data_IF_869226623614
#
_entry.id   IF_869226623614
#
_cell.length_a   1.000
_cell.length_b   1.000
_cell.length_c   1.000
_cell.angle_alpha   90.00
_cell.angle_beta   90.00
_cell.angle_gamma   90.00
#
_symmetry.space_group_name_H-M   'P 1'
#
loop_
_entity.id
_entity.type
_entity.pdbx_description
1 polymer ?
#
# COMPACT_ATOMS: atom_id res chain seq x y z
N UNK A 1 -4.31 -3.15 7.93
CA UNK A 1 -4.23 -2.67 6.99
C UNK A 1 -4.81 -1.32 7.54
N UNK A 2 -4.09 -0.13 7.61
CA UNK A 2 -4.17 1.17 8.49
C UNK A 2 -5.89 1.38 7.65
N UNK A 3 -5.99 2.16 6.65
CA UNK A 3 -7.14 2.85 6.45
C UNK A 3 -8.65 1.90 7.00
N UNK A 4 -8.61 0.11 6.25
CA UNK A 4 -9.34 -0.42 7.28
C UNK A 4 -9.91 -0.25 8.81
N UNK A 5 -8.90 -0.32 9.34
CA UNK A 5 -8.56 -0.26 10.95
C UNK A 5 -8.85 1.13 11.42
N UNK A 6 -9.06 2.27 10.59
CA UNK A 6 -9.63 3.71 10.62
C UNK A 6 -10.76 3.49 10.30
N UNK A 7 -11.44 2.80 9.94
CA UNK A 7 -13.19 2.87 10.40
C UNK A 7 -13.56 2.31 11.36
N UNK A 8 -12.61 1.88 12.22
CA UNK A 8 -12.89 1.56 13.40
C UNK A 8 -12.65 2.41 15.04
N UNK A 9 -11.77 2.76 14.48
CA UNK A 9 -10.17 3.84 15.44
C UNK A 9 -9.51 4.60 14.45
N UNK A 10 -10.13 6.31 14.18
CA UNK A 10 -10.11 6.94 12.95
C UNK A 10 -8.54 7.87 13.23
N UNK A 11 -8.61 7.49 14.54
CA UNK A 11 -7.06 8.25 15.00
C UNK A 11 -6.18 7.33 14.73
N UNK A 12 -6.05 6.02 14.68
CA UNK A 12 -4.66 4.94 14.42
C UNK A 12 -3.25 5.71 13.95
N UNK A 13 -1.95 5.73 14.55
CA UNK A 13 -1.52 6.68 14.03
C UNK A 13 -0.51 5.48 13.08
N UNK A 14 -0.08 6.08 11.89
CA UNK A 14 0.65 4.82 10.98
C UNK A 14 2.25 4.21 11.68
N UNK A 15 2.57 4.99 12.62
CA UNK A 15 3.92 4.01 13.00
C UNK A 15 3.56 3.09 13.43
N UNK A 16 2.39 2.54 14.07
CA UNK A 16 1.96 1.55 14.55
C UNK A 16 1.79 0.34 13.69
N UNK A 17 2.09 0.83 12.12
CA UNK A 17 2.72 -0.34 10.94
C UNK A 17 3.82 -0.58 10.83
N UNK A 18 4.40 0.24 11.44
CA UNK A 18 6.29 0.12 10.88
C UNK A 18 6.93 -0.42 12.37
N UNK A 19 6.04 -0.46 13.27
CA UNK A 19 6.82 -1.00 14.81
C UNK A 19 6.34 -1.88 15.18
N UNK A 20 7.39 -3.08 15.58
CA UNK A 20 7.17 -4.25 15.70
C UNK A 20 7.87 -5.36 15.24
N UNK A 21 7.33 -6.82 15.55
CA UNK A 21 8.25 -8.20 14.64
C UNK A 21 7.72 -8.23 13.18
N UNK A 22 6.22 -7.57 13.03
CA UNK A 22 5.54 -7.80 11.59
C UNK A 22 6.50 -7.73 10.37
N UNK A 23 6.34 -8.67 10.13
CA UNK A 23 6.74 -9.37 8.02
C UNK A 23 8.63 -8.60 7.80
N UNK A 24 9.22 -7.96 8.85
CA UNK A 24 10.38 -8.04 9.18
C UNK A 24 11.18 -6.75 8.34
N UNK A 25 10.12 -6.08 8.30
CA UNK A 25 9.71 -4.68 7.39
C UNK A 25 11.15 -3.72 7.10
N UNK A 26 12.06 -3.59 8.06
CA UNK A 26 13.26 -2.87 8.26
C UNK A 26 14.39 -3.59 7.64
N UNK A 27 14.20 -4.99 7.55
CA UNK A 27 15.17 -5.91 7.03
C UNK A 27 14.78 -6.28 5.59
N UNK A 28 13.47 -6.17 5.20
CA UNK A 28 13.23 -6.16 3.58
C UNK A 28 12.90 -5.16 2.79
N UNK A 29 12.88 -4.06 3.78
CA UNK A 29 13.02 -2.35 3.36
C UNK A 29 14.61 -2.15 3.22
N UNK A 30 15.93 -2.40 3.61
CA UNK A 30 17.14 -2.77 3.28
C UNK A 30 17.31 -3.38 1.96
N UNK A 31 16.99 -4.78 2.38
CA UNK A 31 17.15 -5.76 1.09
C UNK A 31 16.71 -5.00 -0.39
N UNK A 32 15.62 -4.54 -0.26
CA UNK A 32 14.78 -3.56 -1.44
C UNK A 32 15.62 -2.36 -1.69
N UNK A 33 16.28 -1.93 -0.82
CA UNK A 33 17.00 -0.80 -1.44
C UNK A 33 18.24 -1.56 -1.50
N UNK A 34 19.06 -2.42 -1.53
CA UNK A 34 20.12 -3.27 -1.81
C UNK A 34 19.65 -3.47 -3.62
N UNK A 35 18.80 -3.87 -3.46
CA UNK A 35 18.70 -4.35 -4.83
C UNK A 35 18.37 -3.25 -5.64
N UNK A 36 17.64 -1.99 -5.74
CA UNK A 36 17.88 -1.17 -6.61
C UNK A 36 19.31 -0.31 -6.24
N UNK A 37 19.87 -0.34 -5.71
CA UNK A 37 21.82 -0.35 -5.59
C UNK A 37 22.28 -0.66 -6.56
N UNK A 38 22.29 -1.92 -6.11
CA UNK A 38 23.04 -2.81 -7.20
C UNK A 38 22.39 -2.78 -8.56
N UNK A 39 21.44 -2.49 -8.72
CA UNK A 39 21.05 -2.88 -10.14
C UNK A 39 20.98 -1.18 -10.87
N UNK A 40 21.61 -0.26 -9.87
CA UNK A 40 21.13 1.20 -10.27
C UNK A 40 22.58 1.31 -11.58
N UNK A 41 21.62 2.45 -12.42
CA UNK A 41 22.91 2.92 -13.35
C UNK A 41 23.70 4.08 -12.72
N UNK A 42 24.93 3.32 -12.56
CA UNK A 42 25.99 4.30 -11.87
C UNK A 42 26.53 5.50 -12.46
N UNK A 43 26.32 6.00 -13.98
CA UNK A 43 26.38 7.34 -14.53
C UNK A 43 25.53 7.83 -14.21
N UNK A 44 24.20 7.68 -13.85
CA UNK A 44 23.14 8.78 -13.83
C UNK A 44 22.66 8.72 -12.76
N UNK A 45 22.83 8.07 -11.43
CA UNK A 45 22.31 7.50 -10.78
C UNK A 45 20.94 7.85 -10.24
N UNK A 46 19.88 7.43 -11.54
CA UNK A 46 18.76 7.46 -12.21
C UNK A 46 18.18 6.17 -11.91
N UNK A 47 17.11 5.81 -11.41
CA UNK A 47 16.71 4.63 -11.36
C UNK A 47 17.43 3.14 -11.87
N UNK A 48 16.53 2.09 -12.16
CA UNK A 48 17.71 0.76 -12.02
C UNK A 48 17.92 1.16 -13.74
N UNK A 49 18.79 0.24 -13.87
CA UNK A 49 19.14 0.25 -15.24
C UNK A 49 18.80 -1.69 -16.17
N UNK A 50 19.63 -2.49 -15.39
CA UNK A 50 19.86 -3.64 -15.53
C UNK A 50 20.59 -4.55 -14.22
N UNK A 51 20.24 -5.29 -13.90
CA UNK A 51 21.56 -6.43 -13.05
C UNK A 51 22.40 -6.62 -13.41
N UNK A 52 23.94 -6.24 -14.17
CA UNK A 52 24.95 -6.78 -14.43
C UNK A 52 25.26 -7.43 -13.39
N UNK A 53 25.34 -8.97 -13.67
CA UNK A 53 26.24 -10.23 -12.52
C UNK A 53 27.40 -10.41 -13.54
N UNK A 54 28.50 -9.93 -12.84
CA UNK A 54 30.11 -10.62 -13.35
C UNK A 54 30.02 -11.99 -13.86
N UNK A 55 30.60 -12.43 -15.19
CA UNK A 55 31.13 -13.63 -15.37
C UNK A 55 31.74 -14.19 -14.01
N UNK A 56 30.98 -15.75 -13.76
CA UNK A 56 31.81 -16.71 -11.98
C UNK A 56 30.83 -16.07 -10.48
N UNK A 57 30.15 -15.01 -10.76
CA UNK A 57 29.58 -14.49 -9.55
C UNK A 57 28.34 -15.10 -9.48
N UNK A 58 27.96 -14.32 -8.43
CA UNK A 58 26.52 -14.44 -7.76
C UNK A 58 25.97 -13.40 -7.49
N UNK A 59 24.73 -13.15 -7.46
CA UNK A 59 23.81 -12.18 -6.79
C UNK A 59 24.06 -11.92 -4.99
N UNK A 60 24.70 -13.02 -4.43
CA UNK A 60 25.18 -12.55 -3.00
C UNK A 60 26.37 -11.82 -3.23
N UNK A 61 27.60 -12.11 -4.22
CA UNK A 61 28.71 -11.39 -4.44
C UNK A 61 28.59 -9.75 -4.84
N UNK A 62 27.10 -9.30 -5.85
CA UNK A 62 26.98 -8.50 -6.14
C UNK A 62 26.64 -7.28 -4.66
N UNK A 63 25.90 -8.03 -4.00
CA UNK A 63 25.15 -7.98 -2.52
C UNK A 63 26.31 -7.48 -1.68
N UNK A 64 27.78 -8.03 -1.65
CA UNK A 64 28.22 -7.67 -0.15
C UNK A 64 28.88 -6.41 0.16
N UNK A 65 29.35 -5.59 -1.22
CA UNK A 65 29.77 -4.14 -0.78
C UNK A 65 28.51 -3.54 -0.45
N UNK A 66 27.31 -4.11 -0.02
CA UNK A 66 26.57 -3.27 0.54
C UNK A 66 25.99 -3.61 1.68
N UNK A 67 25.94 -5.08 1.84
CA UNK A 67 25.56 -6.30 3.02
C UNK A 67 26.83 -6.74 3.99
N UNK A 68 27.87 -6.26 3.69
CA UNK A 68 28.91 -6.37 4.65
C UNK A 68 28.91 -5.34 5.98
N UNK A 69 28.53 -5.94 6.95
CA UNK A 69 28.25 -5.35 8.66
C UNK A 69 29.29 -5.19 9.48
N UNK A 70 30.62 -5.52 8.82
CA UNK A 70 31.71 -5.06 9.50
C UNK A 70 32.95 -4.20 9.13
N UNK A 71 32.76 -3.36 8.12
CA UNK A 71 33.33 -2.24 7.64
C UNK A 71 31.98 -1.47 6.32
N UNK A 72 31.12 -1.28 6.14
CA UNK A 72 30.11 -0.49 5.51
C UNK A 72 30.53 0.44 4.45
N UNK A 73 30.83 -0.27 2.97
CA UNK A 73 32.08 0.78 2.13
C UNK A 73 30.85 1.87 1.64
N UNK A 74 31.19 2.62 1.15
CA UNK A 74 30.52 3.95 0.34
C UNK A 74 29.07 3.72 -0.07
N UNK A 75 28.83 2.82 -0.63
CA UNK A 75 27.55 2.21 -1.01
C UNK A 75 26.87 2.19 0.32
N UNK A 76 26.74 1.50 1.11
CA UNK A 76 26.00 1.55 2.31
C UNK A 76 25.95 2.89 2.95
N UNK A 77 27.21 3.51 2.96
CA UNK A 77 27.27 4.78 3.59
C UNK A 77 26.13 6.01 2.65
N UNK A 78 26.46 5.92 1.71
CA UNK A 78 25.06 6.85 0.73
C UNK A 78 23.98 6.17 0.16
N UNK A 79 23.55 5.43 0.63
CA UNK A 79 22.12 4.09 -0.25
C UNK A 79 20.94 4.88 0.13
N UNK A 80 20.79 5.73 1.21
CA UNK A 80 19.41 6.37 1.52
C UNK A 80 19.64 7.81 0.61
N UNK A 81 20.64 8.50 0.17
CA UNK A 81 21.09 9.26 -0.25
C UNK A 81 20.73 9.18 -2.17
N UNK A 82 21.11 8.18 -2.69
CA UNK A 82 21.44 7.19 -3.93
C UNK A 82 19.78 6.84 -4.29
N UNK A 83 19.70 6.26 -2.90
CA UNK A 83 18.01 5.90 -3.02
C UNK A 83 16.83 7.38 -3.16
N UNK A 84 17.15 8.19 -2.75
CA UNK A 84 16.27 9.28 -2.55
C UNK A 84 16.17 9.39 -4.09
N UNK A 85 17.69 9.85 -4.76
CA UNK A 85 18.01 10.43 -6.23
C UNK A 85 17.18 9.84 -7.16
N UNK A 86 17.21 8.46 -6.86
CA UNK A 86 16.49 7.44 -7.83
C UNK A 86 14.73 7.52 -8.06
N UNK A 87 14.15 7.91 -6.82
CA UNK A 87 12.83 8.04 -6.45
C UNK A 87 12.41 9.76 -7.02
N UNK A 88 13.34 10.41 -7.51
CA UNK A 88 13.41 12.08 -8.15
C UNK A 88 13.54 12.97 -6.75
N UNK A 89 14.04 12.54 -5.93
CA UNK A 89 14.85 13.33 -5.02
C UNK A 89 15.98 14.57 -5.61
N UNK A 90 15.31 15.49 -5.38
CA UNK A 90 16.61 16.65 -5.42
C UNK A 90 16.87 17.14 -4.00
N UNK A 91 18.49 17.60 -4.52
CA UNK A 91 19.01 18.05 -2.93
C UNK A 91 19.68 19.35 -3.68
N UNK A 92 19.66 20.38 -2.30
CA UNK A 92 20.28 21.43 -2.29
C UNK A 92 21.31 21.64 -1.61
N UNK A 93 22.41 21.46 -1.52
CA UNK A 93 23.37 21.07 -0.77
C UNK A 93 22.90 19.46 -0.06
N UNK A 94 23.07 19.45 1.57
CA UNK A 94 22.46 18.30 1.87
C UNK A 94 20.88 18.28 2.56
N UNK A 95 20.44 18.81 1.43
CA UNK A 95 18.86 19.02 2.12
C UNK A 95 17.90 18.75 1.17
N UNK A 96 17.08 17.98 1.12
CA UNK A 96 16.12 17.13 0.16
C UNK A 96 14.92 18.37 -0.17
N UNK A 97 14.93 18.99 -1.17
CA UNK A 97 14.39 20.50 -1.28
C UNK A 97 13.40 20.26 -2.17
N UNK A 98 12.76 18.91 -2.42
CA UNK A 98 11.58 18.67 -3.33
C UNK A 98 10.93 17.77 -2.21
N UNK A 99 10.97 17.45 -0.97
CA UNK A 99 10.32 16.92 0.36
C UNK A 99 9.00 16.25 -0.36
N UNK A 100 8.33 17.80 0.04
CA UNK A 100 6.75 17.75 -0.39
C UNK A 100 5.81 16.95 -0.89
N UNK A 101 6.84 17.33 -2.54
CA UNK A 101 6.33 16.85 -3.66
C UNK A 101 6.94 15.36 -3.99
N UNK A 102 7.78 14.77 -3.73
CA UNK A 102 7.73 13.10 -3.60
C UNK A 102 7.19 12.85 -2.35
N UNK A 103 6.72 13.02 -1.79
CA UNK A 103 6.05 12.34 -0.78
C UNK A 103 4.36 12.56 -1.55
N UNK A 104 3.73 13.79 -1.87
CA UNK A 104 2.96 13.60 -2.60
C UNK A 104 2.91 12.84 -4.09
N UNK A 105 3.90 12.21 -4.82
CA UNK A 105 4.51 11.71 -6.04
C UNK A 105 4.48 10.33 -5.39
N UNK A 106 4.66 9.44 -4.60
CA UNK A 106 4.53 8.55 -3.94
C UNK A 106 3.65 8.25 -3.24
N UNK A 107 2.74 8.98 -2.44
CA UNK A 107 1.44 8.79 -1.72
C UNK A 107 0.69 8.23 -2.75
N UNK A 108 0.32 8.97 -4.38
CA UNK A 108 -0.35 8.23 -5.36
C UNK A 108 -0.36 6.70 -5.62
N UNK A 109 0.41 6.33 -6.04
CA UNK A 109 0.64 4.71 -6.47
C UNK A 109 0.72 4.10 -4.87
N UNK A 110 1.19 3.97 -3.77
CA UNK A 110 0.91 3.78 -2.18
C UNK A 110 -0.71 3.28 -2.08
N UNK A 111 -2.17 4.59 -2.90
CA UNK A 111 -2.71 4.90 -2.41
C UNK A 111 -3.61 3.71 -3.24
N UNK A 112 -3.20 3.97 -4.68
CA UNK A 112 -4.02 3.13 -6.14
C UNK A 112 -3.34 1.16 -5.67
N UNK A 113 -2.28 1.03 -4.75
CA UNK A 113 -2.15 -0.18 -4.44
C UNK A 113 -2.67 -0.45 -3.06
N UNK A 114 -2.78 0.28 -2.39
CA UNK A 114 -3.72 0.28 -0.84
C UNK A 114 -5.13 -0.28 -1.62
N UNK A 115 -6.08 0.48 -2.37
CA UNK A 115 -6.98 -0.15 -3.15
C UNK A 115 -7.20 -1.37 -3.91
N UNK A 116 -6.88 -1.76 -4.06
CA UNK A 116 -6.54 -2.92 -4.95
C UNK A 116 -6.17 -4.21 -3.53
N UNK A 117 -5.07 -4.08 -2.79
CA UNK A 117 -4.58 -4.54 -2.04
C UNK A 117 -5.87 -4.66 -1.04
N UNK A 118 -6.32 -3.73 -0.34
CA UNK A 118 -7.74 -3.86 0.29
C UNK A 118 -8.80 -4.29 -0.15
N UNK A 119 -9.14 -4.73 -1.68
CA UNK A 119 -10.12 -5.13 -1.84
C UNK A 119 -10.00 -6.49 -2.49
N UNK A 120 -8.72 -7.13 -2.27
CA UNK A 120 -8.50 -8.53 -2.36
C UNK A 120 -8.62 -8.67 -1.14
N UNK A 121 -7.81 -8.61 0.23
CA UNK A 121 -8.34 -8.71 1.58
C UNK A 121 -9.25 -9.13 1.91
N UNK A 122 -10.09 -8.10 1.95
CA UNK A 122 -11.20 -8.23 1.96
C UNK A 122 -12.30 -9.11 0.96
N UNK A 123 -11.84 -9.52 0.09
CA UNK A 123 -12.85 -10.76 -0.66
C UNK A 123 -11.89 -12.12 0.35
N UNK A 124 -10.55 -12.07 0.22
CA UNK A 124 -10.46 -13.12 0.44
C UNK A 124 -10.64 -13.65 2.40
N UNK A 125 -11.31 -12.90 2.97
CA UNK A 125 -11.90 -12.75 4.32
C UNK A 125 -13.14 -13.01 4.26
N UNK A 126 -14.03 -12.91 2.94
CA UNK A 126 -15.55 -12.61 2.74
C UNK A 126 -15.68 -11.83 3.76
N UNK A 127 -15.91 -10.74 3.87
CA UNK A 127 -15.97 -9.72 4.48
C UNK A 127 -16.02 -8.37 3.64
N UNK A 128 -16.28 -8.41 2.13
CA UNK A 128 -16.10 -7.53 1.35
C UNK A 128 -17.33 -7.41 1.13
N UNK A 129 -17.52 -5.64 1.70
CA UNK A 129 -19.35 -4.97 1.31
C UNK A 129 -18.85 -3.60 0.59
N UNK A 130 -19.65 -3.09 -0.39
CA UNK A 130 -19.45 -1.79 -1.12
C UNK A 130 -19.40 -0.41 0.41
N UNK A 131 -20.45 -0.70 1.71
CA UNK A 131 -20.12 -0.10 2.75
C UNK A 131 -18.54 -0.33 3.37
N UNK A 132 -18.06 -1.34 3.59
CA UNK A 132 -16.58 -1.19 4.03
C UNK A 132 -15.47 -0.82 3.45
N UNK A 133 -16.04 -0.78 2.06
CA UNK A 133 -14.42 -0.79 0.87
C UNK A 133 -14.83 1.02 1.18
N UNK A 134 -15.83 1.19 0.94
CA UNK A 134 -16.68 2.77 0.71
C UNK A 134 -15.71 3.58 2.03
N UNK A 135 -15.97 3.14 3.49
CA UNK A 135 -15.68 3.59 4.44
C UNK A 135 -14.13 3.73 4.47
N UNK A 136 -13.27 2.71 4.12
CA UNK A 136 -12.24 2.08 4.33
C UNK A 136 -11.62 3.52 3.09
N UNK A 137 -11.80 3.52 2.23
CA UNK A 137 -11.49 4.28 1.12
C UNK A 137 -11.47 5.41 1.28
N UNK A 138 -12.39 6.36 2.46
CA UNK A 138 -12.33 7.43 2.59
C UNK A 138 -10.86 7.86 3.40
N UNK A 139 -10.26 6.96 4.09
CA UNK A 139 -9.18 7.02 4.67
C UNK A 139 -7.85 6.86 3.62
N UNK A 140 -8.24 6.01 2.88
CA UNK A 140 -7.28 5.37 1.91
C UNK A 140 -5.77 6.52 1.40
N UNK A 141 -6.46 7.88 0.87
CA UNK A 141 -5.27 8.56 0.35
C UNK A 141 -4.67 9.77 1.90
N UNK A 142 -5.56 9.80 2.67
CA UNK A 142 -4.68 10.12 3.87
C UNK A 142 -3.57 9.32 4.57
N UNK A 143 -3.82 7.70 4.44
CA UNK A 143 -3.10 7.22 5.32
C UNK A 143 -1.64 7.05 4.27
N UNK A 144 -2.17 6.71 3.03
CA UNK A 144 -1.26 6.89 1.88
C UNK A 144 -0.11 7.48 1.98
N UNK A 145 -0.11 9.00 2.27
CA UNK A 145 0.79 10.13 2.43
C UNK A 145 1.30 9.71 3.51
N UNK A 146 0.57 9.69 4.63
CA UNK A 146 1.05 9.33 6.12
C UNK A 146 2.01 8.18 5.93
N UNK A 147 2.07 7.37 5.34
CA UNK A 147 3.13 5.85 4.88
C UNK A 147 4.03 7.06 4.08
N UNK A 148 3.72 7.45 2.74
CA UNK A 148 5.04 8.17 2.04
C UNK A 148 5.97 9.08 3.00
N UNK A 149 5.03 9.77 3.58
CA UNK A 149 6.28 10.80 4.79
C UNK A 149 6.77 10.08 5.89
N UNK A 150 6.16 8.86 6.06
CA UNK A 150 6.86 8.23 7.25
C UNK A 150 8.39 7.64 6.29
N UNK A 151 8.29 7.04 5.35
CA UNK A 151 8.99 6.36 4.15
C UNK A 151 10.50 7.33 3.78
N UNK A 152 10.05 8.46 3.90
CA UNK A 152 10.73 9.89 3.00
C UNK A 152 11.36 10.46 4.01
N UNK A 153 10.97 10.29 5.45
CA UNK A 153 10.98 10.43 6.60
C UNK A 153 12.23 9.79 7.35
N UNK A 154 12.52 8.32 7.29
CA UNK A 154 13.24 7.20 7.50
C UNK A 154 14.59 7.51 6.59
N UNK A 155 14.46 7.40 5.14
CA UNK A 155 15.39 8.34 4.73
C UNK A 155 16.58 8.86 4.39
N UNK A 156 15.40 10.17 4.67
CA UNK A 156 16.24 11.80 4.92
C UNK A 156 17.22 11.26 6.13
N UNK A 157 16.17 11.01 7.53
CA UNK A 157 17.12 11.36 8.38
C UNK A 157 18.69 9.88 8.38
N UNK A 158 18.44 8.68 7.48
CA UNK A 158 19.96 8.28 7.20
C UNK A 158 20.59 8.76 6.60
N UNK A 159 20.44 9.48 5.61
CA UNK A 159 20.89 10.64 5.15
C UNK A 159 21.75 11.26 5.73
N UNK A 160 21.05 12.03 6.66
CA UNK A 160 21.45 12.88 7.29
C UNK A 160 22.61 12.37 8.53
N UNK A 161 22.56 11.16 8.75
CA UNK A 161 22.87 10.03 9.71
C UNK A 161 23.37 8.81 9.37
N UNK A 162 24.91 8.63 8.47
CA UNK A 162 24.74 8.20 7.48
C UNK A 162 25.31 6.40 8.43
N UNK A 163 25.31 5.98 7.59
CA UNK A 163 25.24 4.08 8.48
C UNK A 163 24.32 3.43 9.15
N UNK A 164 23.47 4.46 9.80
CA UNK A 164 22.34 4.30 11.06
C UNK A 164 21.56 3.30 9.74
N UNK A 165 21.01 2.00 10.66
CA UNK A 165 19.84 1.50 10.08
C UNK A 165 18.66 2.41 9.65
N UNK A 166 18.17 2.00 8.26
CA UNK A 166 16.79 2.28 7.66
C UNK A 166 15.84 2.16 8.69
N UNK A 167 14.93 2.68 9.35
CA UNK A 167 13.96 2.19 10.07
C UNK A 167 13.37 3.76 10.48
N UNK A 168 11.55 3.08 10.19
CA UNK A 168 10.35 4.13 10.48
C UNK A 168 10.73 4.89 12.26
N UNK A 169 11.19 6.28 12.49
CA UNK A 169 11.01 7.09 13.52
C UNK A 169 10.15 7.76 13.94
N UNK A 170 10.04 7.87 15.45
CA UNK A 170 8.78 8.92 16.14
C UNK A 170 9.52 11.02 15.77
N UNK A 171 8.81 11.69 15.57
CA UNK A 171 7.03 11.85 15.60
C UNK A 171 6.30 10.73 14.47
N UNK A 172 5.57 10.25 14.63
CA UNK A 172 4.43 10.32 13.22
C UNK A 172 4.08 11.10 12.78
N UNK A 173 3.64 11.33 11.37
CA UNK A 173 2.94 12.42 10.72
C UNK A 173 1.45 12.52 11.55
N UNK A 174 1.13 13.59 11.98
CA UNK A 174 -0.39 13.82 12.30
C UNK A 174 -1.00 13.01 11.16
N UNK A 175 -2.34 11.96 12.51
CA UNK A 175 -3.71 11.80 11.42
C UNK A 175 -4.48 12.59 10.68
N UNK A 176 -4.43 12.48 8.95
CA UNK A 176 -5.01 12.95 8.23
C UNK A 176 -6.75 12.56 8.63
N UNK A 177 -7.39 13.32 8.29
CA UNK A 177 -9.25 13.22 8.17
C UNK A 177 -9.17 12.72 7.18
N UNK A 178 -10.46 11.90 7.68
CA UNK A 178 -11.65 11.05 6.62
C UNK A 178 -11.88 12.32 5.52
N UNK A 179 -11.20 11.75 4.21
CA UNK A 179 -11.59 12.49 3.33
C UNK A 179 -13.42 12.85 2.97
N UNK A 180 -14.27 13.48 2.55
CA UNK A 180 -15.59 13.65 2.30
C UNK A 180 -16.18 12.81 0.87
N UNK A 181 -15.34 12.42 0.19
CA UNK A 181 -15.23 11.43 -1.34
C UNK A 181 -14.13 10.42 -1.36
N UNK A 182 -14.76 9.57 -2.25
CA UNK A 182 -13.97 8.83 -2.65
C UNK A 182 -13.02 9.09 -4.11
N UNK A 183 -11.86 8.97 -3.89
CA UNK A 183 -11.62 9.49 -5.13
C UNK A 183 -10.23 7.78 -5.92
N UNK A 184 -9.64 7.24 -5.23
CA UNK A 184 -9.01 6.25 -5.57
C UNK A 184 -9.67 5.33 -5.20
N UNK A 185 -9.72 4.36 -6.32
CA UNK A 185 -10.74 3.11 -6.33
C UNK A 185 -12.09 3.33 -6.22
N UNK A 186 -12.40 4.69 -6.74
CA UNK A 186 -14.06 4.54 -7.23
C UNK A 186 -14.42 4.03 -8.23
N UNK A 187 -14.14 3.69 -9.09
CA UNK A 187 -14.26 2.21 -10.25
C UNK A 187 -14.68 1.07 -10.04
N UNK A 188 -13.57 0.95 -9.03
CA UNK A 188 -13.89 -0.58 -8.34
C UNK A 188 -15.10 -0.32 -7.30
N UNK A 189 -15.24 0.72 -6.87
CA UNK A 189 -16.25 0.99 -5.32
C UNK A 189 -17.52 0.77 -5.93
N UNK A 190 -17.49 1.70 -7.22
CA UNK A 190 -19.07 1.32 -8.19
C UNK A 190 -19.22 0.10 -8.82
N UNK A 191 -17.93 -0.66 -9.25
CA UNK A 191 -18.68 -1.90 -9.60
C UNK A 191 -19.19 -2.89 -8.90
N UNK A 192 -18.34 -3.10 -7.17
CA UNK A 192 -19.26 -3.10 -6.03
C UNK A 192 -20.65 -3.03 -6.00
N UNK A 193 -20.26 -1.71 -6.01
CA UNK A 193 -22.20 -1.01 -5.49
C UNK A 193 -22.87 -1.79 -6.54
N UNK A 194 -22.69 -1.37 -7.60
CA UNK A 194 -23.54 -1.87 -8.69
C UNK A 194 -23.99 -3.20 -8.76
N UNK A 195 -22.74 -4.35 -8.46
CA UNK A 195 -23.11 -5.98 -8.18
C UNK A 195 -23.83 -6.21 -6.84
N UNK A 196 -23.79 -5.67 -6.31
CA UNK A 196 -24.76 -5.88 -5.04
C UNK A 196 -26.16 -5.44 -5.41
N UNK A 197 -26.25 -4.17 -6.01
CA UNK A 197 -27.60 -3.95 -6.21
C UNK A 197 -28.41 -4.99 -6.98
N UNK A 198 -27.59 -5.30 -8.23
CA UNK A 198 -28.24 -6.87 -8.76
C UNK A 198 -28.21 -7.95 -7.87
N UNK A 199 -27.69 -8.19 -7.18
CA UNK A 199 -28.10 -9.35 -5.83
C UNK A 199 -29.25 -9.15 -5.51
N UNK A 200 -29.14 -7.90 -4.51
CA UNK A 200 -30.39 -7.73 -3.90
C UNK A 200 -32.08 -8.03 -4.73
N UNK A 201 -31.67 -6.93 -5.56
CA UNK A 201 -32.83 -7.12 -7.17
C UNK A 201 -33.14 -8.37 -7.33
N UNK A 202 -32.28 -9.59 -7.76
CA UNK A 202 -32.89 -10.41 -8.00
C UNK A 202 -33.43 -11.41 -7.04
N UNK A 203 -32.83 -11.35 -5.32
CA UNK A 203 -32.90 -12.29 -4.21
C UNK A 203 -34.53 -11.47 -3.83
N UNK A 204 -34.94 -10.28 -4.09
CA UNK A 204 -36.35 -9.35 -4.11
C UNK A 204 -37.40 -10.45 -5.16
N UNK A 205 -37.24 -10.37 -6.30
CA UNK A 205 -37.99 -11.27 -7.45
C UNK A 205 -38.21 -12.86 -7.10
N UNK A 206 -36.82 -13.17 -6.23
CA UNK A 206 -36.83 -14.79 -5.70
C UNK A 206 -38.02 -14.59 -5.02
N UNK A 207 -38.03 -13.38 -3.51
CA UNK A 207 -38.48 -13.65 -2.53
C UNK A 207 -40.22 -13.53 -2.95
N UNK A 208 -40.39 -12.44 -3.94
CA UNK A 208 -41.81 -11.89 -4.96
C UNK A 208 -42.51 -13.17 -5.46
N UNK A 209 -41.66 -14.06 -6.00
CA UNK A 209 -42.50 -15.05 -6.94
C UNK A 209 -42.36 -16.12 -5.89
N UNK A 210 -41.66 -16.36 -4.80
CA UNK A 210 -42.15 -17.20 -3.56
C UNK A 210 -43.77 -17.32 -2.95
N UNK A 211 -44.00 -15.62 -3.04
CA UNK A 211 -44.85 -15.07 -2.07
C UNK A 211 -46.31 -15.42 -3.56
N UNK A 212 -45.93 -15.28 -4.23
CA UNK A 212 -47.00 -15.47 -5.85
C UNK A 212 -47.51 -17.24 -5.34
N UNK A 213 -46.21 -17.87 -5.68
CA UNK A 213 -46.25 -19.35 -5.56
C UNK A 213 -47.52 -19.89 -4.69
N UNK A 214 -47.11 -19.80 -3.37
CA UNK A 214 -47.33 -19.68 -1.91
C UNK A 214 -49.49 -19.38 -2.23
N UNK A 215 -49.97 -17.99 -2.27
CA UNK A 215 -50.94 -17.53 -2.54
C UNK A 215 -51.51 -18.25 -3.71
N UNK A 216 -51.62 -18.54 -4.74
CA UNK A 216 -52.06 -19.75 -6.01
C UNK A 216 -52.24 -20.99 -5.26
N UNK A 217 -50.94 -21.61 -4.15
CA UNK A 217 -51.73 -22.80 -3.89
C UNK A 217 -52.01 -22.45 -2.67
N UNK A 218 -52.58 -21.60 -1.80
CA UNK A 218 -53.68 -21.44 -0.57
C UNK A 218 -54.87 -21.19 -1.25
N UNK A 219 -55.12 -20.63 -2.52
CA UNK A 219 -56.52 -19.68 -2.59
C UNK A 219 -57.29 -20.51 -4.06
N UNK A 220 -56.23 -20.95 -4.97
CA UNK A 220 -56.49 -21.83 -6.32
C UNK A 220 -56.46 -23.74 -5.86
N UNK A 221 -55.95 -24.18 -4.90
CA UNK A 221 -55.57 -25.41 -4.72
C UNK A 221 -54.46 -26.01 -5.44
N UNK A 222 -53.94 -25.84 -6.28
CA UNK A 222 -52.71 -26.30 -7.07
C UNK A 222 -51.61 -26.88 -6.23
N UNK A 223 -52.18 -28.54 -6.02
CA UNK A 223 -50.95 -29.32 -5.60
C UNK A 223 -50.31 -29.78 -6.48
N UNK A 224 -49.01 -28.70 -6.51
CA UNK A 224 -48.06 -29.03 -7.63
C UNK A 224 -48.00 -30.14 -8.81
N UNK A 225 -47.36 -29.68 -9.93
CA UNK A 225 -47.30 -30.19 -11.10
C UNK A 225 -46.01 -30.20 -10.75
N UNK A 226 -45.01 -31.20 -10.19
CA UNK A 226 -44.05 -31.90 -10.16
C UNK A 226 -42.86 -31.54 -11.51
N UNK A 227 -42.26 -30.78 -11.65
CA UNK A 227 -41.29 -31.19 -13.27
C UNK A 227 -39.78 -30.76 -12.84
#
# INVERSE_FOLDING_TARGET
MLAKDRTTSPNAPVLKRFTGLSFGDSNNLEGDVAGYLVARDKSVDKGPSALEIPEGKWIADVLEEYLSPGSPGTEWTDRCTIFLKMMGGEFKGYKLSNRDALIDRLARPVAEFGSLYLLNRLRQTNRLTASLLETSYLHLVGAAREVAQVFVSALVYSHEHQGVRLQARAPAPPVTPKAQQVTTGSSLLNAIKSKERVEKGAKKLEEDAQEVEQWLKKHLGFRGLSW
#
